data_IF_848626661263
#
_entry.id   IF_848626661263
#
_cell.length_a   1.000
_cell.length_b   1.000
_cell.length_c   1.000
_cell.angle_alpha   90.00
_cell.angle_beta   90.00
_cell.angle_gamma   90.00
#
_symmetry.space_group_name_H-M   'P 1'
#
loop_
_entity.id
_entity.type
_entity.pdbx_description
1 polymer ?
#
# COMPACT_ATOMS: atom_id res chain seq x y z
N UNK A 1 -16.29 -5.16 63.99
CA UNK A 1 -17.35 -4.19 63.75
C UNK A 1 -16.17 -3.66 62.14
N UNK A 2 -15.13 -3.30 62.76
CA UNK A 2 -13.90 -2.54 61.98
C UNK A 2 -13.92 -3.18 60.37
N UNK A 3 -13.88 -4.65 60.28
CA UNK A 3 -13.97 -5.16 58.39
C UNK A 3 -14.93 -5.41 57.61
N UNK A 4 -16.25 -4.73 58.57
CA UNK A 4 -17.61 -4.92 57.57
C UNK A 4 -17.47 -3.31 56.98
N UNK A 5 -16.95 -2.48 57.41
CA UNK A 5 -16.67 -1.16 56.51
C UNK A 5 -16.08 -1.10 55.85
N UNK A 6 -14.96 -1.85 55.69
CA UNK A 6 -14.30 -1.21 54.38
C UNK A 6 -14.53 -2.11 53.07
N UNK A 7 -14.92 -3.06 53.17
CA UNK A 7 -16.10 -4.04 52.04
C UNK A 7 -17.19 -3.16 51.49
N UNK A 8 -17.73 -2.48 52.54
CA UNK A 8 -18.63 -1.24 51.61
C UNK A 8 -17.80 -0.04 51.07
N UNK A 9 -16.81 0.34 51.17
CA UNK A 9 -16.20 1.00 50.34
C UNK A 9 -15.67 0.67 48.71
N UNK A 10 -15.46 -0.46 49.67
CA UNK A 10 -14.34 -0.84 47.93
C UNK A 10 -15.82 -1.35 46.76
N UNK A 11 -16.63 -1.84 47.51
CA UNK A 11 -17.72 -1.94 46.81
C UNK A 11 -18.45 -0.42 46.12
N UNK A 12 -18.70 0.42 46.82
CA UNK A 12 -19.02 1.90 46.59
C UNK A 12 -18.07 2.79 44.90
N UNK A 13 -16.57 2.44 45.22
CA UNK A 13 -15.84 2.42 44.35
C UNK A 13 -15.53 2.09 43.08
N UNK A 14 -16.28 0.93 43.32
CA UNK A 14 -16.13 0.16 41.55
C UNK A 14 -17.99 0.59 40.52
N UNK A 15 -19.18 0.82 41.95
CA UNK A 15 -20.52 1.65 40.68
C UNK A 15 -20.14 2.96 40.54
N UNK A 16 -19.44 3.50 41.19
CA UNK A 16 -18.70 5.19 40.62
C UNK A 16 -17.93 5.41 39.67
N UNK A 17 -17.45 4.29 39.25
CA UNK A 17 -16.15 4.20 38.00
C UNK A 17 -16.91 3.65 37.24
N UNK A 18 -18.44 2.84 37.03
CA UNK A 18 -19.27 2.08 35.94
C UNK A 18 -20.16 3.62 35.35
N UNK A 19 -20.44 4.72 36.42
CA UNK A 19 -21.19 5.76 36.04
C UNK A 19 -20.57 7.05 35.14
N UNK A 20 -19.56 6.64 35.21
CA UNK A 20 -18.74 7.78 34.44
C UNK A 20 -18.13 7.43 33.19
N UNK A 21 -18.09 6.01 32.72
CA UNK A 21 -18.15 5.52 31.40
C UNK A 21 -19.11 5.46 30.63
N UNK A 22 -20.85 5.68 31.10
CA UNK A 22 -21.88 6.09 30.36
C UNK A 22 -22.33 7.28 29.79
N UNK A 23 -21.83 8.30 30.74
CA UNK A 23 -21.69 9.69 30.15
C UNK A 23 -21.05 10.13 29.16
N UNK A 24 -19.94 9.49 28.54
CA UNK A 24 -19.03 9.89 27.73
C UNK A 24 -19.19 9.28 26.09
N UNK A 25 -19.91 8.20 25.99
CA UNK A 25 -20.67 7.39 25.27
C UNK A 25 -21.39 7.91 24.06
N UNK A 26 -22.56 9.06 24.97
CA UNK A 26 -23.77 9.43 24.06
C UNK A 26 -23.39 11.09 23.42
N UNK A 27 -22.69 11.30 22.69
CA UNK A 27 -22.36 12.87 22.46
C UNK A 27 -22.32 12.69 20.69
N UNK A 28 -22.28 11.90 20.07
CA UNK A 28 -22.27 11.59 18.48
C UNK A 28 -22.77 10.79 18.14
N UNK A 29 -24.39 10.67 18.35
CA UNK A 29 -24.68 9.98 17.55
C UNK A 29 -26.49 10.76 16.87
N UNK A 30 -26.31 12.13 16.26
CA UNK A 30 -27.45 12.49 15.42
C UNK A 30 -27.03 12.42 14.36
N UNK A 31 -28.09 11.29 13.43
CA UNK A 31 -28.15 12.12 12.33
C UNK A 31 -28.68 13.19 11.93
N UNK A 32 -28.14 14.09 10.91
CA UNK A 32 -29.04 15.11 10.09
C UNK A 32 -28.62 14.90 8.63
N UNK A 33 -29.57 14.53 8.41
CA UNK A 33 -29.66 14.53 6.80
C UNK A 33 -30.33 15.72 6.08
N UNK A 34 -29.15 16.63 5.84
CA UNK A 34 -29.07 18.02 5.14
C UNK A 34 -27.71 18.40 4.27
N UNK A 35 -27.62 17.96 2.99
CA UNK A 35 -26.59 18.69 1.82
C UNK A 35 -27.02 19.74 2.20
N UNK A 36 -25.66 20.24 2.43
CA UNK A 36 -25.16 22.04 2.22
C UNK A 36 -24.62 22.26 0.51
N UNK A 37 -25.45 22.86 -0.23
CA UNK A 37 -25.26 23.33 -1.55
C UNK A 37 -23.85 24.07 -1.61
N UNK A 38 -23.13 23.12 -2.22
CA UNK A 38 -21.57 23.79 -2.01
C UNK A 38 -21.90 24.93 -3.65
N UNK A 39 -22.56 26.11 -3.35
CA UNK A 39 -23.21 27.59 -4.67
C UNK A 39 -21.66 27.33 -5.45
N UNK A 40 -21.20 27.21 -6.64
CA UNK A 40 -20.40 27.97 -7.41
C UNK A 40 -19.51 29.38 -7.54
N UNK A 41 -18.38 28.80 -6.97
CA UNK A 41 -17.79 30.08 -7.15
C UNK A 41 -16.95 29.87 -8.15
N UNK A 42 -17.32 30.26 -9.16
CA UNK A 42 -16.36 31.09 -10.55
C UNK A 42 -15.18 31.35 -10.74
N UNK A 43 -14.48 31.08 -10.79
CA UNK A 43 -13.02 31.48 -11.25
C UNK A 43 -12.99 32.31 -12.39
N UNK A 44 -12.23 33.21 -12.09
CA UNK A 44 -11.92 33.84 -12.96
C UNK A 44 -11.60 33.87 -14.38
N UNK A 45 -11.80 34.79 -15.39
CA UNK A 45 -11.28 34.21 -16.94
C UNK A 45 -10.00 34.08 -17.26
N UNK A 46 -9.35 33.25 -17.52
CA UNK A 46 -8.01 32.92 -18.21
C UNK A 46 -8.17 33.63 -19.84
N UNK A 47 -6.67 34.42 -19.76
CA UNK A 47 -6.90 35.22 -20.75
C UNK A 47 -6.08 33.89 -21.99
N UNK A 48 -7.23 33.89 -22.88
CA UNK A 48 -6.82 33.18 -24.43
C UNK A 48 -5.73 33.72 -25.12
N UNK A 49 -4.53 33.46 -24.84
CA UNK A 49 -3.07 32.92 -25.95
C UNK A 49 -1.86 33.08 -25.79
N UNK A 50 -1.56 31.37 -26.01
CA UNK A 50 -0.44 30.72 -25.91
C UNK A 50 -0.22 30.11 -27.33
N UNK A 51 0.28 30.82 -28.16
CA UNK A 51 0.45 29.54 -29.87
C UNK A 51 1.79 29.04 -29.51
N UNK A 52 1.56 27.43 -29.61
CA UNK A 52 2.47 26.57 -29.52
C UNK A 52 3.12 26.93 -31.27
N UNK A 53 4.29 28.18 -31.06
CA UNK A 53 5.20 27.90 -32.50
C UNK A 53 6.37 26.15 -32.47
N UNK A 54 6.25 26.06 -33.88
CA UNK A 54 7.63 24.69 -34.02
C UNK A 54 8.86 25.91 -34.75
N UNK A 55 9.77 25.03 -33.93
CA UNK A 55 10.68 24.52 -34.90
C UNK A 55 12.07 24.25 -34.44
N UNK A 56 12.85 23.68 -34.82
CA UNK A 56 14.25 23.17 -34.93
C UNK A 56 15.14 22.64 -33.64
N UNK A 57 15.55 21.53 -33.44
CA UNK A 57 16.56 20.50 -32.81
C UNK A 57 17.33 20.24 -33.68
N UNK A 58 18.67 20.10 -33.87
CA UNK A 58 19.32 19.09 -35.32
C UNK A 58 19.87 17.52 -34.98
N UNK A 59 19.39 16.90 -35.73
CA UNK A 59 19.97 15.77 -35.53
C UNK A 59 21.65 15.39 -35.31
N UNK A 60 21.72 15.14 -34.11
CA UNK A 60 23.20 14.23 -33.97
C UNK A 60 23.17 12.74 -33.99
N UNK A 61 24.11 12.18 -35.14
CA UNK A 61 23.74 10.48 -34.97
C UNK A 61 25.29 10.25 -33.94
N UNK A 62 25.07 9.79 -32.77
CA UNK A 62 26.26 9.49 -32.14
C UNK A 62 26.00 8.12 -32.03
N UNK A 63 27.09 7.16 -33.06
CA UNK A 63 27.59 6.04 -32.55
C UNK A 63 28.11 5.84 -31.37
N UNK A 64 27.61 4.43 -30.19
CA UNK A 64 28.23 4.09 -29.23
C UNK A 64 28.56 3.39 -29.44
N UNK A 65 29.84 2.75 -29.68
CA UNK A 65 30.78 1.31 -29.64
C UNK A 65 30.06 0.84 -27.88
N UNK A 66 30.23 -0.31 -28.31
CA UNK A 66 30.17 -1.10 -27.46
C UNK A 66 30.95 -1.70 -26.21
N UNK A 67 30.88 -1.43 -25.20
CA UNK A 67 32.00 -2.50 -24.48
C UNK A 67 31.23 -2.82 -23.34
N UNK A 68 31.93 -3.97 -23.02
CA UNK A 68 31.55 -5.18 -22.08
C UNK A 68 31.76 -4.32 -20.42
N UNK A 69 31.22 -5.06 -19.33
CA UNK A 69 30.80 -6.11 -18.89
C UNK A 69 30.16 -6.36 -17.34
N UNK A 70 29.02 -6.27 -17.24
CA UNK A 70 28.36 -7.19 -15.90
C UNK A 70 27.06 -7.66 -15.88
N UNK A 71 27.09 -9.11 -16.13
CA UNK A 71 25.86 -9.53 -16.85
C UNK A 71 25.24 -10.58 -15.68
N UNK A 72 24.35 -9.59 -15.14
CA UNK A 72 23.38 -10.29 -14.54
C UNK A 72 22.26 -10.89 -15.35
N UNK A 73 22.05 -12.03 -14.82
CA UNK A 73 21.40 -13.04 -16.13
C UNK A 73 19.80 -13.35 -15.34
N UNK A 74 19.58 -11.99 -15.12
CA UNK A 74 17.78 -11.82 -14.93
C UNK A 74 17.18 -11.26 -15.93
N UNK A 75 16.21 -12.58 -16.59
CA UNK A 75 15.12 -12.27 -17.92
C UNK A 75 14.78 -11.02 -17.93
N UNK A 76 14.62 -9.72 -18.39
CA UNK A 76 14.15 -8.93 -18.39
C UNK A 76 12.11 -9.31 -17.96
N UNK A 77 11.82 -10.13 -18.18
CA UNK A 77 10.32 -10.81 -18.03
C UNK A 77 10.17 -10.73 -16.02
N UNK A 78 11.37 -10.73 -15.78
CA UNK A 78 11.37 -11.52 -14.37
C UNK A 78 11.64 -10.06 -13.39
N UNK A 79 12.07 -9.29 -14.10
CA UNK A 79 11.90 -7.66 -13.33
C UNK A 79 10.57 -7.15 -13.47
N UNK A 80 9.65 -7.36 -14.25
CA UNK A 80 8.23 -7.07 -14.00
C UNK A 80 7.27 -7.73 -13.15
N UNK A 81 7.80 -8.16 -12.40
CA UNK A 81 6.69 -9.23 -11.27
C UNK A 81 7.30 -8.33 -9.93
N UNK A 82 5.85 -8.44 -9.33
CA UNK A 82 6.19 -7.69 -7.76
C UNK A 82 6.30 -9.21 -6.93
N UNK A 83 6.82 -8.56 -6.11
CA UNK A 83 7.49 -10.18 -5.15
C UNK A 83 8.35 -9.85 -4.13
N UNK A 84 8.95 -10.65 -3.56
CA UNK A 84 10.46 -10.51 -2.72
C UNK A 84 11.63 -10.14 -3.43
N UNK A 85 12.65 -9.50 -3.18
CA UNK A 85 13.61 -8.85 -3.78
C UNK A 85 15.11 -9.35 -2.58
N UNK A 86 16.45 -9.51 -3.17
CA UNK A 86 17.57 -9.50 -2.38
C UNK A 86 18.21 -8.24 -2.47
N UNK A 87 17.65 -7.64 -3.45
CA UNK A 87 18.56 -6.46 -4.35
C UNK A 87 18.01 -5.84 -4.35
N UNK A 88 18.81 -3.95 -4.07
CA UNK A 88 17.57 -2.62 -3.96
C UNK A 88 18.71 -1.39 -4.18
N UNK A 89 17.66 -0.74 -4.75
CA UNK A 89 18.35 0.48 -5.32
C UNK A 89 19.21 1.44 -5.22
N UNK A 90 19.60 1.37 -3.55
CA UNK A 90 19.94 2.39 -2.58
C UNK A 90 20.93 1.76 -1.67
N UNK A 91 21.66 0.49 -2.28
CA UNK A 91 22.69 -0.33 -1.36
C UNK A 91 23.98 0.61 -0.83
N UNK A 92 24.33 1.53 -2.16
CA UNK A 92 25.40 2.67 -1.91
C UNK A 92 25.05 4.41 -1.83
N UNK A 93 23.89 4.14 -1.34
CA UNK A 93 23.61 4.95 -0.66
C UNK A 93 23.89 6.00 0.57
N UNK A 94 24.83 7.13 0.26
CA UNK A 94 25.41 7.17 1.80
C UNK A 94 24.41 7.54 2.97
N UNK A 95 23.36 8.21 2.80
CA UNK A 95 21.91 8.91 3.85
C UNK A 95 21.89 7.04 4.31
N UNK A 96 21.49 6.41 3.41
CA UNK A 96 21.37 4.90 3.80
C UNK A 96 22.33 4.30 5.04
N UNK A 97 23.56 4.16 4.22
CA UNK A 97 24.75 3.40 5.34
C UNK A 97 24.82 4.63 6.54
N UNK A 98 24.45 5.63 6.52
CA UNK A 98 24.65 6.69 7.84
C UNK A 98 23.64 6.28 8.43
N UNK A 99 21.83 5.91 8.33
CA UNK A 99 21.36 5.53 9.19
C UNK A 99 21.37 4.07 9.34
N UNK A 100 21.86 2.99 8.81
CA UNK A 100 22.02 1.84 9.09
C UNK A 100 22.63 1.86 10.23
N UNK A 101 24.51 2.63 10.65
CA UNK A 101 25.43 2.73 11.39
C UNK A 101 24.96 3.61 12.82
N UNK A 102 23.93 4.14 12.84
CA UNK A 102 23.04 5.30 13.24
C UNK A 102 22.41 4.68 14.46
N UNK A 103 21.67 3.66 13.70
CA UNK A 103 20.73 2.26 14.39
C UNK A 103 20.77 1.22 14.73
N UNK A 104 21.95 0.85 14.46
CA UNK A 104 22.74 -0.71 14.71
C UNK A 104 21.51 -1.49 13.70
N UNK A 105 21.32 -1.05 12.61
CA UNK A 105 20.15 -1.56 11.71
C UNK A 105 20.74 -2.75 10.33
N UNK A 106 21.69 -3.23 10.79
CA UNK A 106 22.80 -3.44 9.58
C UNK A 106 22.23 -4.77 8.69
N UNK A 107 21.45 -5.60 9.50
CA UNK A 107 20.63 -6.95 8.82
C UNK A 107 19.59 -6.49 8.01
N UNK A 108 19.30 -6.88 6.44
CA UNK A 108 18.29 -6.74 5.83
C UNK A 108 17.30 -7.94 6.41
N UNK A 109 16.02 -7.68 6.67
CA UNK A 109 15.20 -8.33 7.07
C UNK A 109 13.59 -8.76 6.60
N UNK A 110 13.75 -8.30 5.61
CA UNK A 110 12.99 -8.79 3.88
C UNK A 110 12.69 -7.29 2.96
N UNK A 111 13.28 -7.40 1.72
CA UNK A 111 13.40 -6.52 0.56
C UNK A 111 11.55 -6.60 -0.12
N UNK A 112 10.77 -6.12 -0.93
CA UNK A 112 9.45 -6.52 -1.78
C UNK A 112 9.60 -4.99 -2.46
N UNK A 113 9.24 -5.59 -3.84
CA UNK A 113 9.39 -4.79 -4.67
C UNK A 113 7.32 -4.72 -5.72
N UNK A 114 7.34 -4.20 -5.71
CA UNK A 114 5.36 -3.61 -6.08
C UNK A 114 5.86 -3.39 -7.59
N UNK A 115 5.12 -3.50 -8.61
CA UNK A 115 5.53 -3.28 -9.67
C UNK A 115 4.15 -2.35 -10.54
N UNK A 116 4.14 -1.34 -10.83
CA UNK A 116 2.94 -0.35 -11.18
C UNK A 116 2.99 -0.98 -12.74
N UNK A 117 2.50 -1.41 -12.71
CA UNK A 117 1.62 -2.14 -14.32
C UNK A 117 0.91 -0.85 -14.88
N UNK A 118 1.53 -0.28 -15.45
CA UNK A 118 0.70 0.86 -16.89
C UNK A 118 -0.30 1.69 -15.83
N UNK A 119 0.74 2.78 -15.23
CA UNK A 119 0.36 3.95 -13.97
C UNK A 119 -0.30 4.70 -15.04
N UNK A 120 -1.67 5.26 -13.73
CA UNK A 120 -2.70 6.08 -14.72
C UNK A 120 -1.58 7.41 -13.87
N UNK A 121 -2.44 8.50 -14.93
CA UNK A 121 -1.58 9.20 -14.12
C UNK A 121 -2.04 9.93 -12.80
N UNK A 122 -0.56 10.66 -12.34
CA UNK A 122 -0.73 10.70 -10.62
C UNK A 122 -0.32 9.30 -9.72
N UNK A 123 -0.53 8.50 -10.42
CA UNK A 123 -0.80 7.57 -9.51
C UNK A 123 1.10 7.12 -9.08
N UNK A 124 1.77 7.10 -10.11
CA UNK A 124 3.38 6.83 -10.20
C UNK A 124 4.17 8.21 -8.99
N UNK A 125 3.65 9.21 -9.18
CA UNK A 125 4.11 10.47 -8.64
C UNK A 125 4.03 10.12 -7.18
N UNK A 126 2.48 10.27 -6.86
CA UNK A 126 2.10 9.90 -5.22
C UNK A 126 2.86 8.92 -4.56
N UNK A 127 3.22 7.65 -5.39
CA UNK A 127 3.71 6.29 -4.95
C UNK A 127 4.59 6.52 -4.40
N UNK A 128 5.79 7.25 -5.39
CA UNK A 128 6.98 7.88 -5.19
C UNK A 128 7.56 9.03 -4.30
N UNK A 129 5.77 9.95 -3.99
CA UNK A 129 6.25 10.91 -3.26
C UNK A 129 5.63 10.41 -1.33
N UNK A 130 5.08 9.47 -1.53
CA UNK A 130 4.81 8.18 0.32
C UNK A 130 5.80 7.50 -0.04
N UNK A 131 6.82 6.97 -0.24
CA UNK A 131 8.08 6.67 -0.80
C UNK A 131 9.00 7.38 -0.27
N UNK A 132 9.02 8.45 -0.54
CA UNK A 132 10.33 9.72 0.12
C UNK A 132 9.95 10.01 1.40
N UNK A 133 8.22 10.12 2.06
CA UNK A 133 8.05 10.63 3.37
C UNK A 133 8.38 9.33 3.68
N UNK A 134 8.14 7.94 3.38
CA UNK A 134 8.33 6.95 4.37
C UNK A 134 9.90 6.43 4.78
N UNK A 135 10.61 6.66 3.69
CA UNK A 135 12.22 6.16 3.88
C UNK A 135 13.13 7.54 4.71
N UNK A 136 13.51 6.12 5.81
CA UNK A 136 14.42 6.21 6.44
C UNK A 136 13.65 6.54 8.22
N UNK A 137 12.38 6.04 8.40
CA UNK A 137 11.66 5.66 8.91
C UNK A 137 12.17 4.96 10.30
N UNK A 138 11.91 4.88 11.43
CA UNK A 138 12.46 4.19 12.47
C UNK A 138 11.74 3.48 13.56
N UNK A 139 11.57 2.63 13.37
CA UNK A 139 10.28 2.09 14.35
C UNK A 139 10.95 1.35 15.46
N UNK A 140 11.13 1.94 16.88
CA UNK A 140 11.38 1.49 18.28
C UNK A 140 10.98 -0.12 19.14
N UNK A 141 11.84 -0.79 19.39
CA UNK A 141 11.42 -1.90 20.18
C UNK A 141 9.72 -1.31 20.46
N UNK A 142 9.03 -2.49 20.65
CA UNK A 142 7.49 -2.36 21.29
C UNK A 142 6.53 -1.26 20.28
N UNK A 143 7.08 -0.48 19.30
CA UNK A 143 6.47 1.10 18.56
C UNK A 143 5.61 0.24 18.00
N UNK A 144 4.13 0.25 17.44
CA UNK A 144 3.60 0.25 16.80
C UNK A 144 3.85 0.96 15.52
N UNK A 145 4.41 0.74 14.03
CA UNK A 145 4.08 1.77 13.04
C UNK A 145 2.74 1.72 12.42
N UNK A 146 2.36 2.93 12.05
CA UNK A 146 1.02 3.27 11.20
C UNK A 146 1.31 4.10 9.82
N UNK A 147 0.93 3.55 9.17
CA UNK A 147 1.32 4.26 7.33
C UNK A 147 0.45 5.45 7.69
N UNK A 148 -0.82 5.48 8.09
CA UNK A 148 -1.93 6.94 7.88
C UNK A 148 -0.66 8.03 8.79
N UNK A 149 0.20 7.20 9.89
CA UNK A 149 0.82 8.52 10.93
C UNK A 149 1.96 8.75 10.10
N UNK A 150 2.75 7.91 9.08
CA UNK A 150 3.80 8.10 8.77
C UNK A 150 3.61 9.16 7.27
N UNK A 151 2.68 8.59 6.67
CA UNK A 151 2.54 9.33 4.96
C UNK A 151 1.31 9.89 5.25
N UNK A 152 0.41 9.88 6.04
CA UNK A 152 -1.04 10.44 5.64
C UNK A 152 -0.89 11.44 6.29
N UNK A 153 -1.89 12.64 6.29
CA UNK A 153 -3.32 12.61 5.45
C UNK A 153 -2.89 12.71 3.56
N UNK A 154 -3.46 12.14 3.11
CA UNK A 154 -3.43 11.98 1.58
C UNK A 154 -3.96 13.10 0.74
N UNK A 155 -3.18 14.59 1.04
CA UNK A 155 -4.12 15.58 0.84
C UNK A 155 -3.16 16.43 0.11
N UNK A 156 -3.43 17.47 -1.23
CA UNK A 156 -2.72 17.86 -1.79
C UNK A 156 -1.78 19.34 -0.87
N UNK A 157 -2.27 20.03 0.13
CA UNK A 157 -1.19 20.63 1.18
C UNK A 157 -0.19 19.75 1.44
N UNK A 158 -0.21 18.52 1.30
CA UNK A 158 1.17 17.40 1.60
C UNK A 158 2.05 16.93 0.21
N UNK A 159 1.68 17.60 -0.62
CA UNK A 159 2.12 17.14 -2.02
C UNK A 159 1.16 16.49 -3.05
N UNK A 160 0.06 15.61 -2.49
CA UNK A 160 -0.30 14.43 -3.19
C UNK A 160 -1.45 15.36 -4.63
N UNK A 161 -1.19 14.77 -5.17
CA UNK A 161 -1.99 15.02 -6.83
C UNK A 161 -3.10 13.75 -6.76
N UNK A 162 -3.86 13.97 -7.91
CA UNK A 162 -4.87 13.41 -7.69
C UNK A 162 -4.53 12.34 -8.84
N UNK A 163 -4.82 10.97 -7.96
CA UNK A 163 -4.24 9.47 -8.58
C UNK A 163 -5.82 9.13 -8.71
N UNK A 164 -5.63 7.50 -9.43
CA UNK A 164 -7.33 6.40 -9.35
C UNK A 164 -6.89 5.60 -7.98
N UNK A 165 -8.31 5.18 -7.99
CA UNK A 165 -9.04 4.99 -7.25
C UNK A 165 -10.18 4.57 -7.67
N UNK A 166 -10.91 2.95 -6.41
CA UNK A 166 -12.05 2.49 -7.33
C UNK A 166 -13.02 2.70 -5.91
N UNK A 167 -13.79 2.92 -6.46
CA UNK A 167 -15.40 3.12 -5.53
C UNK A 167 -16.12 2.01 -6.03
N UNK A 168 -16.13 0.96 -5.24
CA UNK A 168 -17.13 -0.22 -6.03
C UNK A 168 -16.10 -0.59 -7.12
N UNK A 169 -17.13 -0.81 -8.22
CA UNK A 169 -16.53 -1.42 -9.89
C UNK A 169 -15.84 0.12 -10.44
N UNK A 170 -16.25 1.19 -9.84
CA UNK A 170 -15.65 2.58 -10.68
C UNK A 170 -14.57 3.07 -10.48
N UNK A 171 -13.87 3.02 -11.35
CA UNK A 171 -12.40 3.66 -11.56
C UNK A 171 -13.03 5.71 -11.68
N UNK A 172 -12.25 5.82 -10.40
CA UNK A 172 -12.14 7.11 -10.27
C UNK A 172 -11.06 7.83 -9.96
N UNK A 173 -10.61 9.24 -9.44
CA UNK A 173 -9.64 10.09 -8.72
C UNK A 173 -9.96 10.58 -7.81
N UNK A 174 -8.62 10.83 -6.42
CA UNK A 174 -8.26 10.98 -5.43
C UNK A 174 -7.28 11.40 -5.16
N UNK A 175 -6.80 12.21 -3.99
CA UNK A 175 -5.32 13.01 -3.57
C UNK A 175 -4.98 11.37 -3.00
N UNK A 176 -3.81 11.22 -3.25
CA UNK A 176 -3.08 10.07 -3.03
C UNK A 176 -3.34 8.68 -3.84
N UNK A 177 -4.33 8.91 -5.10
CA UNK A 177 -4.66 7.53 -5.27
C UNK A 177 -3.41 7.10 -5.73
N UNK A 178 -3.01 6.11 -5.58
CA UNK A 178 -2.08 4.72 -5.59
C UNK A 178 -1.54 4.39 -4.11
N UNK A 179 -1.37 5.20 -2.99
CA UNK A 179 -0.91 4.96 -1.66
C UNK A 179 -1.31 3.73 -0.79
N UNK A 180 -2.15 2.60 -1.52
CA UNK A 180 -2.41 1.28 -1.19
C UNK A 180 -1.26 0.57 -1.64
N UNK A 181 -1.02 0.70 -3.12
CA UNK A 181 0.79 -0.01 -3.44
C UNK A 181 1.75 -0.06 -2.09
N UNK A 182 1.72 1.22 -1.50
CA UNK A 182 2.83 1.07 0.20
C UNK A 182 1.93 0.53 1.27
N UNK A 183 1.06 0.51 1.16
CA UNK A 183 0.77 -0.76 2.33
C UNK A 183 0.38 -2.27 1.92
N UNK A 184 0.37 -2.45 0.89
CA UNK A 184 0.34 -3.73 0.39
C UNK A 184 1.87 -4.10 0.23
N UNK A 185 3.04 -3.01 -0.19
CA UNK A 185 4.57 -3.63 0.34
C UNK A 185 4.84 -3.35 1.68
N UNK A 186 4.50 -2.88 1.97
CA UNK A 186 4.47 -2.73 3.79
C UNK A 186 4.06 -3.73 4.31
N UNK A 187 2.80 -4.49 3.93
CA UNK A 187 2.35 -5.64 4.54
C UNK A 187 3.52 -7.22 4.30
N UNK A 188 3.92 -6.74 3.01
CA UNK A 188 4.30 -7.96 2.82
C UNK A 188 6.24 -7.98 3.06
N UNK A 189 6.65 -6.76 3.21
CA UNK A 189 7.96 -6.99 3.84
C UNK A 189 7.29 -7.15 5.64
N UNK A 190 6.77 -6.42 6.08
CA UNK A 190 6.64 -6.55 7.24
C UNK A 190 6.24 -8.13 7.88
N UNK A 191 5.61 -8.77 7.04
CA UNK A 191 5.06 -10.70 7.13
C UNK A 191 6.78 -11.70 6.53
N UNK A 192 7.20 -11.01 6.06
CA UNK A 192 8.32 -11.98 5.41
C UNK A 192 9.56 -11.27 6.64
N UNK A 193 9.57 -10.39 7.49
CA UNK A 193 10.26 -9.92 8.47
C UNK A 193 9.87 -10.79 9.49
N UNK A 194 8.80 -11.45 9.72
CA UNK A 194 8.32 -12.64 10.94
C UNK A 194 7.31 -11.00 12.44
N UNK A 195 7.19 -9.71 11.78
CA UNK A 195 6.77 -9.14 12.65
C UNK A 195 4.92 -8.50 13.03
N UNK A 196 4.63 -8.73 14.02
CA UNK A 196 3.65 -9.00 14.24
C UNK A 196 2.31 -7.65 13.64
N UNK A 197 1.90 -8.19 12.59
CA UNK A 197 0.61 -7.08 11.73
C UNK A 197 -0.48 -6.98 12.71
N UNK A 198 -0.81 -5.52 13.45
CA UNK A 198 -1.70 -5.28 14.06
C UNK A 198 -3.07 -4.75 13.67
N UNK A 199 -2.71 -3.87 12.34
CA UNK A 199 -4.13 -3.84 11.65
C UNK A 199 -3.78 -3.87 9.78
N UNK A 200 -4.66 -4.90 9.31
CA UNK A 200 -4.89 -5.32 7.81
C UNK A 200 -6.12 -5.28 7.46
N UNK A 201 -6.35 -4.17 6.78
CA UNK A 201 -7.86 -4.80 5.86
C UNK A 201 -7.35 -5.18 4.07
N UNK A 202 -8.04 -6.37 3.62
CA UNK A 202 -8.35 -6.23 2.03
C UNK A 202 -8.76 -5.87 1.74
N UNK A 203 -8.56 -5.68 0.38
CA UNK A 203 -9.19 -4.29 -0.54
C UNK A 203 -10.92 -5.40 -0.84
N UNK A 204 -11.71 -4.70 -1.24
CA UNK A 204 -12.91 -5.31 -1.76
C UNK A 204 -12.79 -6.50 -2.96
N UNK A 205 -11.93 -5.69 -3.63
CA UNK A 205 -11.87 -6.63 -5.24
C UNK A 205 -10.16 -6.70 -5.32
N UNK A 206 -9.99 -8.23 -5.92
CA UNK A 206 -8.32 -8.28 -6.16
C UNK A 206 -7.84 -7.30 -6.69
N UNK A 207 -6.12 -6.71 -6.37
CA UNK A 207 -5.40 -6.02 -7.03
C UNK A 207 -4.46 -6.89 -8.26
N UNK A 208 -4.11 -5.64 -8.98
CA UNK A 208 -2.88 -6.77 -9.92
C UNK A 208 -1.54 -7.10 -9.90
N UNK A 209 -0.86 -6.15 -8.60
CA UNK A 209 0.13 -5.95 -7.98
C UNK A 209 0.38 -6.38 -7.13
N UNK A 210 -0.23 -7.69 -6.25
CA UNK A 210 0.30 -8.83 -5.42
C UNK A 210 -0.71 -9.69 -5.51
N UNK A 211 -0.36 -11.29 -5.30
CA UNK A 211 -0.89 -11.82 -4.99
C UNK A 211 -2.15 -12.61 -4.11
N UNK A 212 -3.62 -12.47 -4.76
CA UNK A 212 -4.40 -12.80 -3.48
C UNK A 212 -3.81 -13.16 -2.02
N UNK A 213 -4.65 -12.27 -0.85
CA UNK A 213 -4.53 -12.56 0.67
C UNK A 213 -2.63 -11.62 1.05
N UNK A 214 -2.32 -10.99 -0.50
CA UNK A 214 -1.09 -10.29 0.53
C UNK A 214 -1.27 -9.07 -0.26
N UNK A 215 -2.48 -8.54 0.27
CA UNK A 215 -3.46 -7.04 -0.10
C UNK A 215 -3.19 -6.49 1.00
N UNK A 216 -3.15 -5.35 1.20
CA UNK A 216 -3.54 -4.38 2.24
C UNK A 216 -4.13 -2.68 1.93
N UNK A 217 -5.40 -2.44 2.43
CA UNK A 217 -5.81 -1.13 1.95
C UNK A 217 -5.88 -0.12 2.41
N UNK A 218 -5.82 0.94 2.43
CA UNK A 218 -6.00 2.19 3.50
C UNK A 218 -6.77 3.60 3.04
N UNK A 219 -7.36 3.96 4.13
CA UNK A 219 -8.30 4.87 3.31
C UNK A 219 -8.11 5.89 5.18
N UNK A 220 -7.45 7.07 4.62
CA UNK A 220 -7.00 7.83 6.04
C UNK A 220 -8.29 8.57 7.06
N UNK A 221 -8.32 7.92 8.05
CA UNK A 221 -9.15 7.86 9.11
C UNK A 221 -10.10 7.14 9.27
N UNK A 222 -9.99 5.89 8.50
CA UNK A 222 -10.91 4.59 8.43
C UNK A 222 -10.57 3.54 8.46
N UNK A 223 -9.20 3.38 7.75
CA UNK A 223 -8.49 1.55 7.28
C UNK A 223 -7.26 2.22 7.62
N UNK A 224 -5.77 1.36 8.08
CA UNK A 224 -4.81 1.84 8.21
C UNK A 224 -3.92 0.27 8.11
N UNK A 225 -2.63 0.61 8.02
CA UNK A 225 -2.07 -0.49 8.04
C UNK A 225 -1.25 -0.68 9.24
N UNK A 226 -1.02 -0.99 9.96
CA UNK A 226 -0.18 -1.43 11.06
C UNK A 226 0.08 -2.59 11.30
N UNK A 227 1.95 -2.37 11.77
CA UNK A 227 2.52 -3.74 12.50
C UNK A 227 3.47 -3.11 13.49
N UNK A 228 3.74 -4.22 14.62
CA UNK A 228 4.30 -3.54 15.65
C UNK A 228 6.06 -4.25 15.95
N UNK A 229 7.00 -3.77 16.15
CA UNK A 229 8.03 -3.91 16.09
C UNK A 229 8.16 -5.11 17.26
N UNK A 230 8.12 -6.30 17.01
CA UNK A 230 8.15 -7.06 18.33
C UNK A 230 9.80 -7.77 18.40
N UNK A 231 10.83 -6.94 17.92
CA UNK A 231 12.21 -7.13 18.44
C UNK A 231 12.72 -6.48 19.30
N UNK A 232 14.35 -6.61 19.74
CA UNK A 232 14.42 -5.84 21.05
C UNK A 232 15.19 -4.75 20.34
N UNK A 233 15.72 -4.10 18.99
CA UNK A 233 16.31 -2.98 18.55
C UNK A 233 15.12 -2.53 17.41
N UNK A 234 15.73 -0.97 17.32
CA UNK A 234 15.20 -0.74 16.35
C UNK A 234 14.94 -1.02 14.93
N UNK A 235 14.04 -0.85 13.96
CA UNK A 235 13.31 -1.53 12.81
C UNK A 235 13.88 -0.32 11.79
N UNK A 236 14.56 -0.13 10.71
CA UNK A 236 14.87 0.83 9.38
C UNK A 236 13.45 0.08 8.59
N UNK A 237 12.84 1.28 8.23
CA UNK A 237 11.94 1.59 6.70
C UNK A 237 13.04 2.37 5.68
N UNK A 238 13.56 1.68 4.92
CA UNK A 238 13.75 2.27 3.63
C UNK A 238 13.25 2.16 2.46
N UNK A 239 12.34 3.43 1.74
CA UNK A 239 11.61 3.24 0.24
C UNK A 239 12.28 3.66 -0.47
N UNK A 240 12.04 3.54 -1.71
CA UNK A 240 12.57 4.05 -2.81
C UNK A 240 11.29 3.90 -4.03
N UNK A 241 10.79 5.07 -5.00
CA UNK A 241 10.06 4.79 -6.15
C UNK A 241 11.43 4.50 -7.63
N UNK A 242 11.56 4.17 -7.88
CA UNK A 242 12.59 4.10 -9.25
C UNK A 242 11.87 3.16 -10.62
N UNK A 243 11.15 4.72 -11.64
CA UNK A 243 10.75 4.44 -12.68
C UNK A 243 8.86 3.60 -12.13
N UNK A 244 8.35 2.90 -12.90
CA UNK A 244 7.16 2.19 -12.30
C UNK A 244 7.55 1.00 -11.34
N UNK A 245 8.54 1.16 -10.57
CA UNK A 245 8.32 -0.08 -9.68
C UNK A 245 8.70 0.80 -7.79
N UNK A 246 8.15 0.42 -6.89
CA UNK A 246 7.83 0.80 -5.68
C UNK A 246 9.28 -0.38 -5.40
N UNK A 247 10.15 -0.40 -4.66
CA UNK A 247 10.92 -0.65 -3.60
C UNK A 247 10.56 -0.13 -1.77
N UNK A 248 10.07 -1.21 -1.20
CA UNK A 248 10.49 -1.39 0.31
C UNK A 248 11.13 -2.49 1.05
N UNK A 249 11.86 -1.92 2.07
CA UNK A 249 12.72 -3.11 2.62
C UNK A 249 12.87 -2.47 4.47
N UNK A 250 12.79 -3.58 4.80
CA UNK A 250 12.78 -3.47 6.51
C UNK A 250 14.71 -3.88 6.94
N UNK A 251 15.19 -3.22 7.64
CA UNK A 251 16.22 -3.45 8.37
C UNK A 251 16.31 -2.82 9.69
N UNK A 252 17.22 -4.82 10.35
CA UNK A 252 17.51 -4.60 12.03
C UNK A 252 18.36 -5.48 12.26
N UNK A 253 18.64 -5.63 12.81
CA UNK A 253 20.07 -6.42 14.25
C UNK A 253 19.62 -7.79 14.52
N UNK A 254 18.58 -8.94 13.94
CA UNK A 254 18.35 -9.95 13.63
C UNK A 254 17.92 -11.05 12.50
N UNK A 255 18.26 -11.96 12.20
CA UNK A 255 18.30 -12.70 10.97
C UNK A 255 16.45 -12.91 11.60
N UNK A 256 15.80 -12.66 10.38
CA UNK A 256 14.43 -13.18 10.41
C UNK A 256 14.28 -15.10 10.38
N UNK A 257 13.34 -15.52 10.31
CA UNK A 257 13.04 -16.99 9.84
C UNK A 257 12.95 -17.46 8.10
N UNK A 258 13.20 -18.10 7.61
CA UNK A 258 12.28 -18.54 6.17
C UNK A 258 11.10 -18.16 6.31
N UNK A 259 10.28 -17.31 5.50
CA UNK A 259 8.90 -17.44 6.10
C UNK A 259 8.78 -17.49 4.20
N UNK A 260 7.71 -18.46 4.21
CA UNK A 260 6.55 -18.46 2.78
C UNK A 260 5.51 -18.47 2.54
N UNK A 261 4.59 -17.85 1.61
CA UNK A 261 3.31 -17.69 1.48
C UNK A 261 2.72 -18.78 1.15
N UNK A 262 1.63 -19.30 1.29
CA UNK A 262 0.78 -20.44 1.03
C UNK A 262 -0.84 -19.63 0.58
N UNK A 263 -1.60 -20.47 -0.36
CA UNK A 263 -2.50 -19.97 -0.63
C UNK A 263 -3.86 -20.99 -1.35
N UNK A 264 -5.01 -20.73 -0.49
CA UNK A 264 -5.81 -21.68 -0.83
C UNK A 264 -7.27 -21.15 -1.38
N UNK A 265 -7.69 -21.07 -2.50
CA UNK A 265 -8.21 -20.78 -4.09
C UNK A 265 -10.22 -21.55 -3.29
N UNK A 266 -10.75 -20.90 -2.21
CA UNK A 266 -11.81 -21.90 -1.85
C UNK A 266 -12.65 -21.40 -2.55
N UNK A 267 -13.05 -20.46 -3.43
CA UNK A 267 -14.03 -20.38 -4.85
C UNK A 267 -13.40 -18.95 -5.16
N UNK A 268 -13.93 -19.02 -6.78
CA UNK A 268 -13.52 -17.95 -8.04
C UNK A 268 -15.14 -17.69 -8.20
N UNK A 269 -15.07 -16.31 -8.60
CA UNK A 269 -16.09 -16.02 -9.10
C UNK A 269 -15.68 -15.08 -10.59
N UNK A 270 -16.49 -15.87 -11.61
CA UNK A 270 -15.78 -14.54 -13.00
C UNK A 270 -15.91 -13.57 -13.09
N UNK A 271 -14.82 -12.41 -13.60
CA UNK A 271 -14.67 -11.17 -13.77
C UNK A 271 -15.87 -11.28 -15.03
N UNK A 272 -16.86 -9.84 -14.75
CA UNK A 272 -17.85 -10.07 -15.44
C UNK A 272 -17.29 -8.55 -16.97
N UNK A 273 -17.56 -9.19 -18.08
CA UNK A 273 -16.73 -7.70 -18.96
C UNK A 273 -18.00 -6.98 -19.04
N UNK A 274 -17.47 -5.61 -19.01
CA UNK A 274 -18.24 -4.48 -19.81
C UNK A 274 -17.91 -3.54 -20.64
N UNK A 275 -19.32 -3.53 -21.72
CA UNK A 275 -18.70 -3.22 -23.27
C UNK A 275 -19.48 -1.47 -22.97
N UNK A 276 -18.61 -0.69 -23.35
CA UNK A 276 -18.93 0.97 -23.07
C UNK A 276 -18.67 1.31 -25.00
N UNK A 277 -19.99 1.48 -25.80
CA UNK A 277 -19.85 1.82 -26.92
C UNK A 277 -19.39 3.28 -26.99
N UNK A 278 -17.95 3.43 -27.89
CA UNK A 278 -16.80 4.31 -28.41
C UNK A 278 -17.46 4.94 -29.34
N UNK A 279 -17.97 6.21 -30.03
CA UNK A 279 -18.39 6.19 -31.10
C UNK A 279 -17.24 6.97 -32.04
N UNK A 280 -15.48 7.02 -31.11
CA UNK A 280 -14.64 7.16 -31.86
C UNK A 280 -13.85 6.20 -32.27
N UNK A 281 -13.89 5.10 -31.66
CA UNK A 281 -13.57 3.09 -32.47
C UNK A 281 -14.48 2.85 -33.87
N UNK A 282 -13.37 2.57 -34.93
CA UNK A 282 -14.13 1.80 -36.26
C UNK A 282 -14.83 1.24 -35.29
N UNK A 283 -16.34 0.37 -36.29
CA UNK A 283 -17.38 -0.05 -35.85
C UNK A 283 -16.73 -1.78 -35.91
N UNK A 284 -17.37 -2.14 -34.92
CA UNK A 284 -16.61 -3.95 -34.28
C UNK A 284 -15.55 -3.76 -33.79
N UNK A 285 -14.64 -2.78 -33.79
CA UNK A 285 -13.47 -2.55 -32.80
C UNK A 285 -13.36 -2.22 -31.36
N UNK A 286 -12.61 -3.01 -30.38
CA UNK A 286 -12.66 -3.32 -29.52
C UNK A 286 -11.49 -2.59 -28.67
N UNK A 287 -11.59 -2.22 -27.45
CA UNK A 287 -10.04 -1.81 -26.81
C UNK A 287 -10.60 -1.85 -25.22
N UNK A 288 -9.43 -2.62 -24.95
CA UNK A 288 -9.54 -3.06 -23.08
C UNK A 288 -8.93 -1.63 -22.77
N UNK A 289 -10.35 -0.82 -21.92
CA UNK A 289 -9.59 -0.20 -21.20
C UNK A 289 -9.22 0.02 -19.72
N UNK A 290 -9.76 -1.20 -18.73
CA UNK A 290 -9.44 -2.06 -17.88
C UNK A 290 -9.72 -3.33 -17.83
N UNK A 291 -8.24 -4.48 -17.67
CA UNK A 291 -8.30 -5.84 -17.69
C UNK A 291 -8.32 -5.65 -16.03
N UNK A 292 -10.08 -6.89 -16.11
CA UNK A 292 -10.18 -6.87 -14.92
C UNK A 292 -9.46 -8.30 -14.19
N UNK A 293 -10.48 -8.69 -13.13
CA UNK A 293 -9.67 -9.76 -12.41
C UNK A 293 -10.84 -10.46 -11.54
N UNK A 294 -10.79 -11.70 -11.34
CA UNK A 294 -12.11 -12.82 -11.26
C UNK A 294 -11.85 -12.66 -9.17
N UNK A 295 -13.13 -12.59 -9.24
CA UNK A 295 -13.21 -12.56 -7.37
C UNK A 295 -12.70 -13.65 -6.76
N UNK A 296 -12.50 -14.13 -5.78
CA UNK A 296 -11.95 -15.29 -4.83
C UNK A 296 -12.23 -15.17 -3.61
N UNK A 297 -12.29 -16.36 -2.73
CA UNK A 297 -12.52 -16.39 -1.23
C UNK A 297 -11.29 -17.66 -0.98
N UNK A 298 -10.30 -16.80 -0.50
CA UNK A 298 -8.98 -16.97 -0.60
C UNK A 298 -8.38 -17.43 1.02
N UNK A 299 -8.11 -18.39 1.37
CA UNK A 299 -7.69 -18.65 2.67
C UNK A 299 -5.93 -18.47 2.72
N UNK A 300 -5.79 -17.88 3.38
CA UNK A 300 -3.70 -17.80 3.31
C UNK A 300 -2.53 -17.97 4.79
N UNK A 301 -1.84 -18.97 4.71
CA UNK A 301 -1.36 -18.83 5.89
C UNK A 301 0.30 -18.70 5.48
N UNK A 302 1.38 -18.36 5.99
CA UNK A 302 2.75 -19.01 5.82
C UNK A 302 3.28 -19.88 7.20
N UNK A 303 4.30 -20.34 6.18
CA UNK A 303 5.42 -21.84 6.82
C UNK A 303 6.32 -21.15 6.98
N UNK A 304 6.68 -21.32 8.70
CA UNK A 304 7.73 -20.42 9.54
C UNK A 304 8.95 -21.31 9.89
N UNK A 305 9.86 -21.34 8.95
CA UNK A 305 11.09 -22.17 9.38
C UNK A 305 12.43 -21.43 10.12
N UNK A 306 12.58 -21.65 11.49
CA UNK A 306 13.46 -21.35 12.02
C UNK A 306 14.72 -21.80 12.06
N UNK A 307 15.92 -20.94 12.20
CA UNK A 307 17.38 -21.74 11.65
C UNK A 307 17.49 -23.22 12.38
N UNK A 308 16.91 -23.18 13.61
CA UNK A 308 17.20 -24.80 14.62
C UNK A 308 16.48 -25.55 14.00
N UNK A 309 15.63 -25.80 12.40
CA UNK A 309 15.24 -26.56 11.97
C UNK A 309 13.77 -26.76 12.33
N UNK A 310 13.11 -25.96 13.17
CA UNK A 310 11.71 -26.09 13.77
C UNK A 310 10.79 -25.37 12.57
N UNK A 311 9.60 -26.25 12.29
CA UNK A 311 8.51 -25.42 10.92
C UNK A 311 7.33 -24.98 11.68
N UNK A 312 6.92 -23.98 11.73
CA UNK A 312 5.46 -23.96 12.03
C UNK A 312 4.40 -23.01 11.50
N UNK A 313 3.20 -23.51 11.41
CA UNK A 313 2.06 -22.84 10.23
C UNK A 313 1.70 -21.41 11.37
N UNK A 314 1.40 -20.52 10.44
CA UNK A 314 0.48 -19.39 11.17
C UNK A 314 -0.33 -18.96 10.06
N UNK A 315 -1.39 -18.88 10.72
CA UNK A 315 -2.45 -18.98 9.40
C UNK A 315 -3.16 -17.23 9.75
N UNK A 316 -3.32 -16.85 8.37
CA UNK A 316 -3.25 -15.28 8.04
C UNK A 316 -4.74 -14.63 7.83
N UNK A 317 -5.63 -15.79 7.73
CA UNK A 317 -7.04 -15.63 7.58
C UNK A 317 -7.66 -16.07 6.21
N UNK A 318 -8.59 -15.60 5.97
CA UNK A 318 -9.66 -16.01 5.07
C UNK A 318 -9.85 -14.55 4.39
N UNK A 319 -9.59 -13.73 3.07
CA UNK A 319 -9.99 -12.67 2.23
C UNK A 319 -10.96 -13.01 1.36
N UNK A 320 -11.94 -11.63 1.37
CA UNK A 320 -13.19 -12.09 0.09
C UNK A 320 -13.26 -11.45 -0.84
N UNK A 321 -13.03 -11.56 -2.22
CA UNK A 321 -12.89 -10.46 -3.21
C UNK A 321 -14.11 -10.69 -4.31
N UNK A 322 -14.44 -9.72 -3.94
CA UNK A 322 -15.79 -9.28 -5.69
C UNK A 322 -14.67 -9.25 -6.82
N UNK A 323 -15.53 -9.88 -7.95
CA UNK A 323 -14.82 -9.90 -9.13
C UNK A 323 -14.34 -7.99 -9.84
N UNK A 324 -13.33 -7.84 -10.19
CA UNK A 324 -13.01 -6.58 -10.57
C UNK A 324 -13.70 -6.38 -12.02
N UNK A 325 -14.34 -5.66 -12.39
CA UNK A 325 -14.87 -5.95 -14.00
C UNK A 325 -14.14 -5.23 -14.59
N UNK A 326 -13.62 -6.59 -16.29
CA UNK A 326 -13.09 -6.08 -17.60
C UNK A 326 -14.16 -4.79 -18.06
N UNK A 327 -13.20 -3.51 -18.07
CA UNK A 327 -13.58 -2.69 -19.15
C UNK A 327 -13.43 -2.81 -20.79
N UNK A 328 -14.49 -3.11 -21.58
CA UNK A 328 -13.51 -2.65 -23.03
C UNK A 328 -14.41 -1.57 -23.77
N UNK A 329 -14.03 -0.61 -24.48
CA UNK A 329 -14.62 0.11 -25.23
C UNK A 329 -15.12 -0.74 -26.72
N UNK A 330 -16.08 -0.22 -27.13
CA UNK A 330 -16.33 -0.91 -28.71
C UNK A 330 -16.89 0.04 -29.66
N UNK A 331 -16.66 0.14 -30.86
CA UNK A 331 -16.77 0.80 -31.89
C UNK A 331 -18.37 0.45 -31.93
N UNK A 332 -19.49 1.40 -32.60
CA UNK A 332 -20.73 1.16 -33.06
C UNK A 332 -20.79 0.28 -33.98
#
# INVERSE_FOLDING_TARGET
MKRKILFYIFILSLIFSSILFLSINNKYIRHDNSSPDLQDSQPETIPKNIVYGGDDLPSEIITLTEDSSVQTDLRDEDLRISGPVNEVPWEDDMDFLNTLDQNGTHTLLAAFRTVLKDPLPGEEFNVHLAARLLKGTIVKPLEIFSQNIAIGPYIQSRGYRKGPTYIGSNLTTTYGGGVCKISSTLYNVAVLSNLQVIERHAHSMPVPYVPYGQDATVAYGAKDFKFKNTSESPILIWALGVENTLYIALYGNYTPPKIEWEHEIIRTYKAPVIYKINNELPSGEEKIILEGMDGAVVRSWINIQEENGAATVKQMGTSYYTPMSHIIEKGK
#
